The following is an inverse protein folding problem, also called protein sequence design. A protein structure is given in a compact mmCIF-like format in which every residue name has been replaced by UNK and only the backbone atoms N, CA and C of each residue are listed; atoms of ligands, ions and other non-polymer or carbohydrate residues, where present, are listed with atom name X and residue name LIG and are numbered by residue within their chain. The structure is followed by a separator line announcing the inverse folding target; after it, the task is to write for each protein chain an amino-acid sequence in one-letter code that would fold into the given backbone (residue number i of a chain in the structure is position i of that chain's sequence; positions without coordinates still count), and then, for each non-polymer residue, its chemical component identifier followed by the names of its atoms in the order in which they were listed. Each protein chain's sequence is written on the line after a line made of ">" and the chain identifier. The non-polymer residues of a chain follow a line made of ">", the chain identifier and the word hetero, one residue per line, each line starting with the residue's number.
data_IF_100296543707
#
_entry.id   IF_100296543707
#
_cell.length_a   1.000
_cell.length_b   1.000
_cell.length_c   1.000
_cell.angle_alpha   90.00
_cell.angle_beta   90.00
_cell.angle_gamma   90.00
#
_symmetry.space_group_name_H-M   'P 1'
#
loop_
_entity.id
_entity.type
_entity.pdbx_description
1 polymer ?
#
# COMPACT_ATOMS: atom_id res chain seq x y z
N UNK A 1 22.82 -14.92 83.13
CA UNK A 1 22.05 -16.27 82.29
C UNK A 1 22.72 -16.60 80.84
N UNK A 2 23.73 -17.35 80.75
CA UNK A 2 23.50 -18.77 81.22
C UNK A 2 22.38 -19.05 80.34
N UNK A 3 22.00 -20.05 79.28
CA UNK A 3 23.13 -21.15 78.90
C UNK A 3 23.03 -21.23 77.60
N UNK A 4 23.37 -21.53 75.94
CA UNK A 4 24.72 -22.45 75.75
C UNK A 4 24.23 -23.62 75.77
N UNK A 5 24.47 -25.09 75.07
CA UNK A 5 24.56 -25.60 74.23
C UNK A 5 24.12 -26.33 73.25
N UNK A 6 25.06 -26.23 71.93
CA UNK A 6 26.52 -27.03 71.48
C UNK A 6 26.45 -28.69 72.40
N UNK A 7 26.00 -29.06 70.88
CA UNK A 7 26.27 -30.81 71.63
C UNK A 7 26.54 -30.83 69.32
N UNK A 8 27.86 -31.85 69.34
CA UNK A 8 28.06 -32.90 69.75
C UNK A 8 29.48 -33.28 68.43
N UNK A 9 31.11 -33.57 69.02
CA UNK A 9 31.61 -34.12 67.84
C UNK A 9 32.34 -35.90 68.20
N UNK A 10 32.52 -36.17 66.69
CA UNK A 10 33.55 -37.42 66.70
C UNK A 10 32.68 -38.61 67.12
N UNK A 11 33.71 -40.24 66.14
CA UNK A 11 34.97 -40.15 65.36
C UNK A 11 34.36 -40.69 64.44
N UNK A 12 35.42 -40.47 62.91
CA UNK A 12 36.23 -40.88 62.38
C UNK A 12 36.47 -42.77 61.92
N UNK A 13 37.46 -42.52 60.94
CA UNK A 13 37.61 -44.19 60.01
C UNK A 13 37.05 -44.05 58.87
N UNK A 14 37.29 -44.14 57.78
CA UNK A 14 38.46 -44.90 57.16
C UNK A 14 38.87 -44.20 55.67
N UNK A 15 40.07 -44.21 55.23
CA UNK A 15 40.16 -44.10 53.70
C UNK A 15 39.80 -44.86 52.97
N UNK A 16 39.25 -44.46 51.63
CA UNK A 16 39.73 -44.64 50.17
C UNK A 16 39.97 -44.43 48.88
N UNK A 17 41.12 -44.00 48.60
CA UNK A 17 41.67 -43.14 47.35
C UNK A 17 40.49 -43.56 45.93
N UNK A 18 40.76 -42.37 45.25
CA UNK A 18 41.09 -42.39 43.77
C UNK A 18 40.09 -41.06 43.39
N UNK A 19 40.91 -39.89 42.51
CA UNK A 19 41.25 -40.06 41.33
C UNK A 19 40.58 -38.94 40.84
N UNK A 20 41.41 -37.54 40.57
CA UNK A 20 40.89 -36.63 39.25
C UNK A 20 40.58 -37.35 38.27
N UNK A 21 39.32 -36.25 37.88
CA UNK A 21 38.88 -36.09 36.61
C UNK A 21 38.01 -34.81 35.93
N UNK A 22 38.24 -33.75 35.88
CA UNK A 22 38.17 -33.00 34.74
C UNK A 22 36.46 -33.27 34.19
N UNK A 23 35.81 -31.88 34.28
CA UNK A 23 34.54 -31.84 33.56
C UNK A 23 34.52 -30.38 32.62
N UNK A 24 34.80 -30.71 31.41
CA UNK A 24 35.01 -29.67 30.30
C UNK A 24 33.56 -30.02 30.01
N UNK A 25 32.36 -29.23 30.19
CA UNK A 25 30.96 -28.87 29.57
C UNK A 25 30.89 -29.00 27.63
N UNK A 26 31.27 -30.05 27.32
CA UNK A 26 31.00 -30.55 25.72
C UNK A 26 29.76 -29.74 25.55
N UNK A 27 29.76 -28.77 25.17
CA UNK A 27 28.89 -28.05 24.44
C UNK A 27 28.27 -28.83 22.70
N UNK A 28 26.75 -29.47 22.73
CA UNK A 28 26.43 -30.46 21.73
C UNK A 28 26.70 -29.02 20.61
N UNK A 29 27.20 -29.43 19.48
CA UNK A 29 27.14 -28.77 18.50
C UNK A 29 26.16 -29.38 17.46
N UNK A 30 24.64 -28.25 17.76
CA UNK A 30 23.79 -28.57 17.04
C UNK A 30 23.94 -28.23 15.78
N UNK A 31 24.70 -29.00 14.91
CA UNK A 31 24.38 -29.35 13.61
C UNK A 31 22.91 -28.95 13.00
N UNK A 32 22.77 -27.94 12.88
CA UNK A 32 21.43 -27.30 12.13
C UNK A 32 21.63 -27.82 10.31
N UNK A 33 20.96 -29.13 10.49
CA UNK A 33 20.78 -29.94 8.94
C UNK A 33 20.27 -29.28 8.56
N UNK A 34 19.80 -27.90 7.84
CA UNK A 34 19.55 -27.23 6.97
C UNK A 34 19.16 -27.97 5.65
N UNK A 35 18.52 -29.30 5.35
CA UNK A 35 17.91 -29.67 4.38
C UNK A 35 17.25 -28.65 3.47
N UNK A 36 17.73 -28.16 2.22
CA UNK A 36 16.87 -27.29 1.47
C UNK A 36 15.74 -27.84 1.28
N UNK A 37 14.34 -26.81 1.36
CA UNK A 37 13.15 -27.51 1.10
C UNK A 37 13.29 -28.03 -0.49
N UNK A 38 12.58 -29.25 -0.28
CA UNK A 38 12.58 -29.85 -1.52
C UNK A 38 11.59 -28.18 -2.54
N UNK A 39 11.77 -28.44 -4.37
CA UNK A 39 10.93 -27.16 -4.27
C UNK A 39 9.64 -27.54 -4.71
N UNK A 40 8.80 -27.32 -4.75
CA UNK A 40 7.58 -27.29 -4.60
C UNK A 40 7.22 -27.42 -6.32
N UNK A 41 6.31 -28.69 -6.34
CA UNK A 41 5.72 -29.20 -7.94
C UNK A 41 6.07 -27.22 -9.10
N UNK A 42 5.00 -26.49 -8.74
CA UNK A 42 5.14 -25.01 -9.66
C UNK A 42 6.21 -24.72 -9.57
N UNK A 43 7.26 -24.81 -8.90
CA UNK A 43 8.59 -24.39 -9.25
C UNK A 43 9.58 -25.16 -9.87
N UNK A 44 9.05 -26.47 -10.33
CA UNK A 44 9.36 -27.72 -11.50
C UNK A 44 9.20 -26.78 -12.81
N UNK A 45 7.80 -26.64 -13.17
CA UNK A 45 7.04 -26.22 -14.00
C UNK A 45 8.23 -25.32 -15.04
N UNK A 46 8.33 -25.53 -16.44
CA UNK A 46 9.12 -24.63 -17.00
C UNK A 46 9.03 -23.38 -16.96
N UNK A 47 9.00 -22.09 -16.98
CA UNK A 47 8.70 -21.04 -16.80
C UNK A 47 7.46 -20.33 -18.00
N UNK A 48 8.47 -21.13 -19.06
CA UNK A 48 7.42 -20.69 -20.23
C UNK A 48 5.60 -20.95 -20.16
N UNK A 49 5.75 -22.01 -19.47
CA UNK A 49 4.07 -22.82 -18.99
C UNK A 49 3.68 -21.79 -17.90
N UNK A 50 4.20 -20.98 -16.90
CA UNK A 50 4.04 -20.63 -15.51
C UNK A 50 3.82 -19.33 -16.75
N UNK A 51 4.20 -18.88 -17.31
CA UNK A 51 3.68 -17.37 -18.22
C UNK A 51 2.54 -17.47 -19.38
N UNK A 52 2.22 -18.49 -19.84
CA UNK A 52 1.30 -18.76 -20.31
C UNK A 52 -0.55 -19.41 -19.78
N UNK A 53 0.21 -20.04 -18.17
CA UNK A 53 -0.49 -20.21 -17.00
C UNK A 53 -1.28 -18.42 -16.58
N UNK A 54 -0.45 -17.80 -16.45
CA UNK A 54 -0.32 -16.40 -15.93
C UNK A 54 -0.77 -15.41 -17.15
N UNK A 55 -1.41 -15.72 -18.57
CA UNK A 55 -1.86 -14.86 -19.23
C UNK A 55 -3.26 -15.34 -19.43
N UNK A 56 -3.78 -16.54 -18.90
CA UNK A 56 -5.05 -16.99 -18.82
C UNK A 56 -5.71 -16.11 -17.67
N UNK A 57 -5.07 -15.72 -17.19
CA UNK A 57 -5.68 -15.21 -15.25
C UNK A 57 -5.80 -13.68 -15.39
N UNK A 58 -6.97 -13.22 -14.94
CA UNK A 58 -7.06 -12.02 -14.46
C UNK A 58 -5.93 -11.50 -13.47
N UNK A 59 -5.54 -9.74 -13.49
CA UNK A 59 -4.81 -9.54 -12.94
C UNK A 59 -4.66 -10.09 -11.39
N UNK A 60 -5.73 -10.01 -10.82
CA UNK A 60 -5.94 -10.42 -9.34
C UNK A 60 -5.71 -12.33 -9.15
N UNK A 61 -5.91 -13.05 -10.22
CA UNK A 61 -6.05 -14.41 -9.95
C UNK A 61 -4.17 -14.51 -10.12
N UNK A 62 -3.77 -14.02 -11.20
CA UNK A 62 -2.25 -13.80 -11.16
C UNK A 62 -1.25 -13.80 -10.19
N UNK A 63 -2.07 -12.45 -9.54
CA UNK A 63 -1.18 -11.46 -8.43
C UNK A 63 -1.36 -12.87 -6.92
N UNK A 64 -2.40 -13.40 -7.50
CA UNK A 64 -2.48 -14.34 -6.24
C UNK A 64 -1.35 -15.64 -6.22
N UNK A 65 -1.30 -15.90 -7.40
CA UNK A 65 -0.41 -16.85 -7.92
C UNK A 65 1.08 -16.54 -7.29
N UNK A 66 1.73 -15.40 -8.41
CA UNK A 66 2.88 -14.92 -7.93
C UNK A 66 3.08 -14.55 -6.30
N UNK A 67 2.54 -14.54 -5.34
CA UNK A 67 2.12 -14.35 -3.81
C UNK A 67 2.41 -16.02 -3.05
N UNK A 68 2.35 -16.83 -4.15
CA UNK A 68 2.54 -17.98 -3.43
C UNK A 68 3.51 -18.51 -2.41
N UNK A 69 4.70 -18.04 -3.87
CA UNK A 69 6.56 -18.63 -3.29
C UNK A 69 6.96 -17.18 -3.91
N UNK A 70 7.72 -16.64 -3.29
CA UNK A 70 9.64 -16.12 -3.53
C UNK A 70 10.02 -15.96 -5.09
N UNK A 71 9.51 -17.29 -5.40
CA UNK A 71 10.20 -17.65 -7.16
C UNK A 71 9.47 -17.22 -7.80
N UNK A 72 8.04 -17.60 -7.76
CA UNK A 72 7.07 -17.22 -8.65
C UNK A 72 6.29 -15.43 -8.75
N UNK A 73 7.14 -14.92 -7.21
CA UNK A 73 6.84 -13.56 -7.52
C UNK A 73 7.78 -13.12 -8.18
N UNK A 74 8.79 -13.48 -8.10
CA UNK A 74 10.56 -12.71 -8.76
C UNK A 74 10.03 -13.12 -10.56
N UNK A 75 9.81 -14.02 -11.03
CA UNK A 75 9.08 -14.47 -11.88
C UNK A 75 8.27 -13.86 -12.93
N UNK A 76 6.90 -13.69 -12.01
CA UNK A 76 5.71 -13.63 -12.64
C UNK A 76 5.65 -12.21 -12.26
N UNK A 77 5.99 -11.40 -11.51
CA UNK A 77 5.64 -9.93 -10.72
C UNK A 77 6.00 -9.09 -12.27
N UNK A 78 6.74 -9.43 -12.87
CA UNK A 78 7.26 -8.23 -13.73
C UNK A 78 6.26 -8.42 -15.16
N UNK A 79 5.24 -9.55 -15.39
CA UNK A 79 4.96 -10.35 -16.47
C UNK A 79 3.60 -9.61 -16.80
N UNK A 80 3.25 -9.91 -15.02
CA UNK A 80 1.69 -9.67 -14.44
C UNK A 80 1.45 -8.14 -14.87
N UNK A 81 2.27 -7.34 -14.34
CA UNK A 81 2.20 -5.98 -14.59
C UNK A 81 2.29 -5.16 -16.22
N UNK A 82 3.01 -5.84 -17.30
CA UNK A 82 3.13 -5.78 -18.50
C UNK A 82 1.26 -6.48 -18.93
N UNK A 83 1.13 -7.30 -19.16
CA UNK A 83 0.15 -7.81 -19.01
C UNK A 83 -1.38 -6.82 -18.17
N UNK A 84 -1.02 -6.16 -17.45
CA UNK A 84 -2.11 -5.43 -16.72
C UNK A 84 -2.78 -4.18 -17.68
N UNK A 85 -1.99 -3.23 -18.56
CA UNK A 85 -1.80 -2.49 -19.12
C UNK A 85 -3.08 -3.08 -20.35
N UNK A 86 -3.10 -4.34 -20.74
CA UNK A 86 -2.93 -4.88 -21.86
C UNK A 86 -3.96 -5.37 -21.61
N UNK A 87 -4.62 -5.71 -20.40
CA UNK A 87 -5.94 -6.84 -20.10
C UNK A 87 -7.17 -6.25 -19.03
N UNK A 88 -6.24 -5.66 -18.10
CA UNK A 88 -6.73 -5.51 -16.73
C UNK A 88 -6.62 -3.73 -16.76
N UNK A 89 -6.64 -2.49 -17.78
CA UNK A 89 -6.71 -1.14 -18.03
C UNK A 89 -6.28 -0.73 -16.47
N UNK A 90 -4.67 -1.47 -16.47
CA UNK A 90 -4.17 -0.25 -15.45
C UNK A 90 -4.50 -0.85 -14.35
N UNK A 91 -5.35 -1.42 -14.00
CA UNK A 91 -6.30 -1.96 -12.72
C UNK A 91 -5.22 -1.54 -11.49
N UNK A 92 -3.69 -2.18 -11.26
CA UNK A 92 -3.26 -1.86 -10.52
C UNK A 92 -2.57 -0.57 -9.46
N UNK A 93 -2.90 0.24 -11.02
CA UNK A 93 -2.50 1.66 -10.69
C UNK A 93 -3.70 2.47 -10.32
N UNK A 94 -5.19 2.37 -10.22
CA UNK A 94 -6.16 2.60 -9.84
C UNK A 94 -6.25 2.11 -7.87
N UNK A 95 -5.79 1.03 -7.68
CA UNK A 95 -5.69 0.10 -6.56
C UNK A 95 -4.76 0.82 -5.71
N UNK A 96 -3.44 1.19 -6.48
CA UNK A 96 -2.22 1.88 -5.70
C UNK A 96 -2.46 3.33 -5.32
N UNK A 97 -2.91 3.87 -6.28
CA UNK A 97 -3.97 5.27 -5.60
C UNK A 97 -4.75 5.65 -5.22
N UNK A 98 -5.82 4.81 -4.83
CA UNK A 98 -6.63 4.49 -3.70
C UNK A 98 -6.30 3.65 -2.23
N UNK A 99 -5.03 2.98 -2.03
CA UNK A 99 -4.25 2.50 -0.84
C UNK A 99 -3.68 3.58 -0.62
N UNK A 100 -2.67 4.48 -1.26
CA UNK A 100 -1.31 5.05 -0.99
C UNK A 100 -0.14 4.46 -1.05
N UNK A 101 -0.46 2.61 -1.95
CA UNK A 101 1.08 2.02 -2.14
C UNK A 101 1.92 2.58 -3.50
N UNK A 102 2.47 3.42 -3.20
CA UNK A 102 3.74 4.23 -3.86
C UNK A 102 4.91 2.74 -4.44
N UNK A 103 4.72 1.90 -3.76
CA UNK A 103 5.93 1.15 -4.53
C UNK A 103 4.89 0.41 -5.84
N UNK A 104 3.67 -0.01 -5.98
CA UNK A 104 3.13 -0.54 -7.22
C UNK A 104 2.51 1.00 -7.86
N UNK A 105 2.73 2.08 -7.41
CA UNK A 105 2.34 3.15 -8.66
C UNK A 105 3.65 3.37 -9.09
N UNK A 106 4.67 3.08 -8.51
CA UNK A 106 6.68 3.15 -9.54
C UNK A 106 6.37 2.10 -10.50
N UNK A 107 5.91 0.91 -9.57
CA UNK A 107 6.25 -0.33 -10.75
C UNK A 107 5.07 -0.40 -11.78
N UNK A 108 4.06 0.51 -11.86
CA UNK A 108 3.04 0.62 -13.06
C UNK A 108 3.95 1.39 -14.14
N UNK A 109 4.21 2.72 -13.66
CA UNK A 109 5.09 3.36 -13.92
C UNK A 109 6.32 3.15 -15.28
N UNK A 110 6.93 2.27 -14.36
CA UNK A 110 8.00 1.74 -14.59
C UNK A 110 7.34 0.64 -16.02
N UNK A 111 6.79 -0.01 -16.09
CA UNK A 111 5.68 -1.05 -16.50
C UNK A 111 5.37 -0.20 -17.90
N UNK A 112 5.32 1.35 -17.84
CA UNK A 112 4.43 1.84 -19.14
C UNK A 112 3.35 2.42 -18.84
N UNK A 113 2.85 2.65 -17.65
CA UNK A 113 1.29 2.99 -17.11
C UNK A 113 1.19 4.39 -17.82
N UNK A 114 0.66 4.71 -18.24
CA UNK A 114 0.30 6.54 -18.64
C UNK A 114 -0.38 6.86 -17.15
N UNK A 115 -0.07 8.21 -17.02
CA UNK A 115 -0.37 8.67 -15.32
C UNK A 115 -2.26 9.51 -15.46
N UNK A 116 -2.38 9.74 -16.41
CA UNK A 116 -3.42 10.27 -16.79
C UNK A 116 -4.66 8.97 -17.77
N UNK A 117 -4.55 7.72 -17.30
CA UNK A 117 -5.20 6.71 -17.85
C UNK A 117 -6.79 6.66 -17.72
N UNK A 118 -7.64 6.63 -17.89
CA UNK A 118 -8.49 6.84 -17.61
C UNK A 118 -9.54 4.95 -17.28
N UNK A 119 -9.99 5.03 -16.16
CA UNK A 119 -10.81 3.31 -16.13
C UNK A 119 -11.72 3.62 -16.58
N UNK A 120 -11.67 2.30 -17.65
CA UNK A 120 -13.08 1.92 -18.98
C UNK A 120 -14.70 2.15 -17.99
N UNK A 121 -15.41 3.23 -18.82
CA UNK A 121 -16.89 3.18 -18.72
C UNK A 121 -17.59 2.38 -18.20
N UNK A 122 -17.49 0.65 -19.27
CA UNK A 122 -18.41 -0.23 -19.03
C UNK A 122 -17.57 -1.58 -18.15
N UNK A 123 -17.00 -0.90 -17.31
CA UNK A 123 -15.90 -2.19 -16.36
C UNK A 123 -16.46 -1.80 -14.67
N UNK A 124 -17.71 -2.37 -14.45
CA UNK A 124 -17.85 -2.22 -13.04
C UNK A 124 -17.28 -3.48 -12.51
N UNK A 125 -15.78 -3.33 -11.75
CA UNK A 125 -15.18 -4.47 -10.95
C UNK A 125 -15.62 -4.82 -9.82
N UNK A 126 -16.30 -5.63 -9.40
CA UNK A 126 -17.10 -5.85 -8.28
C UNK A 126 -15.89 -7.03 -7.40
N UNK A 127 -15.29 -6.05 -5.94
CA UNK A 127 -14.36 -6.48 -5.11
C UNK A 127 -15.17 -7.71 -4.41
N UNK A 128 -14.26 -8.83 -4.16
CA UNK A 128 -14.79 -10.10 -3.02
C UNK A 128 -14.45 -9.25 -2.03
N UNK A 129 -15.57 -9.22 -0.99
CA UNK A 129 -15.35 -8.44 0.64
C UNK A 129 -16.21 -7.50 0.43
N UNK A 130 -16.95 -7.04 -0.16
CA UNK A 130 -18.11 -5.69 -0.23
C UNK A 130 -17.29 -4.31 -0.01
N UNK A 131 -16.07 -4.23 0.07
CA UNK A 131 -15.45 -3.15 -0.59
C UNK A 131 -15.48 -2.62 -1.73
N UNK A 132 -16.48 -2.25 -2.25
CA UNK A 132 -16.36 -1.61 -3.23
C UNK A 132 -15.61 -0.41 -3.55
N UNK A 133 -14.33 -0.68 -4.15
CA UNK A 133 -13.50 0.32 -4.99
C UNK A 133 -14.90 0.75 -5.79
N UNK A 134 -15.39 2.18 -5.37
CA UNK A 134 -15.63 2.39 -6.80
C UNK A 134 -15.11 3.09 -7.09
N UNK A 135 -14.39 2.51 -8.54
CA UNK A 135 -13.77 3.04 -9.64
C UNK A 135 -15.32 3.52 -10.29
N UNK A 136 -15.63 4.66 -9.78
CA UNK A 136 -16.75 5.71 -10.32
C UNK A 136 -16.22 5.87 -12.10
N UNK A 137 -17.08 5.25 -12.77
CA UNK A 137 -16.31 5.24 -14.40
C UNK A 137 -15.87 6.20 -14.68
N UNK A 138 -14.97 5.72 -15.57
CA UNK A 138 -14.16 7.28 -15.92
C UNK A 138 -12.91 7.83 -15.26
N UNK A 139 -12.97 7.78 -14.07
CA UNK A 139 -11.80 8.30 -13.25
C UNK A 139 -10.31 7.97 -13.66
N UNK A 140 -9.76 8.91 -13.70
CA UNK A 140 -8.31 9.02 -13.80
C UNK A 140 -7.89 8.71 -12.20
N UNK A 141 -6.63 7.74 -12.08
CA UNK A 141 -5.98 7.84 -10.72
C UNK A 141 -5.68 8.64 -10.03
N UNK A 142 -5.63 10.01 -10.31
CA UNK A 142 -5.60 11.15 -9.38
C UNK A 142 -7.02 11.74 -8.81
N UNK A 143 -8.35 11.62 -9.24
CA UNK A 143 -9.46 11.66 -8.78
C UNK A 143 -9.80 10.21 -7.68
N UNK A 144 -8.86 9.22 -8.49
CA UNK A 144 -9.15 7.95 -7.20
C UNK A 144 -8.46 8.16 -5.91
N UNK A 145 -6.84 8.76 -5.80
CA UNK A 145 -6.45 9.46 -4.76
C UNK A 145 -7.41 10.57 -3.89
N UNK A 146 -7.69 10.98 -4.53
CA UNK A 146 -8.54 12.33 -3.84
C UNK A 146 -9.47 11.68 -3.19
N UNK A 147 -10.45 11.35 -4.17
CA UNK A 147 -11.66 10.55 -3.07
C UNK A 147 -11.50 9.63 -2.09
N UNK A 148 -10.44 8.98 -2.21
CA UNK A 148 -9.81 8.10 -0.99
C UNK A 148 -8.67 8.73 -0.26
N UNK A 149 -8.76 10.19 -0.39
CA UNK A 149 -8.21 10.78 0.75
C UNK A 149 -6.15 10.78 0.98
N UNK A 150 -5.93 9.73 -0.36
CA UNK A 150 -4.91 9.08 -0.10
C UNK A 150 -3.46 10.70 -0.70
N UNK A 151 -3.05 11.43 0.56
CA UNK A 151 -2.70 12.71 -0.20
C UNK A 151 -1.37 12.09 -0.77
N UNK A 152 -0.41 11.35 -0.12
CA UNK A 152 0.86 10.55 -0.65
C UNK A 152 0.64 10.14 -2.06
N UNK A 153 -0.29 9.59 -2.15
CA UNK A 153 -0.84 9.12 -3.45
C UNK A 153 -0.55 10.59 -4.66
N UNK A 154 -1.98 11.72 -4.15
CA UNK A 154 -1.93 12.08 -4.83
C UNK A 154 -0.52 13.20 -5.38
N UNK A 155 0.29 13.62 -4.22
CA UNK A 155 1.47 14.12 -4.45
C UNK A 155 2.48 13.37 -5.38
N UNK A 156 2.15 12.04 -5.23
CA UNK A 156 3.08 11.32 -6.45
C UNK A 156 2.66 11.54 -7.59
N UNK A 157 1.27 11.47 -7.88
CA UNK A 157 0.91 11.67 -9.02
C UNK A 157 1.03 12.72 -9.87
N UNK A 158 1.14 14.25 -8.96
CA UNK A 158 1.29 15.29 -9.36
C UNK A 158 2.60 15.42 -9.61
N UNK A 159 3.81 15.17 -9.18
CA UNK A 159 4.91 15.27 -9.23
C UNK A 159 5.52 14.38 -10.70
N UNK A 160 4.64 13.36 -10.92
CA UNK A 160 4.61 12.84 -12.50
C UNK A 160 4.35 12.92 -13.38
N UNK A 161 3.15 14.39 -13.30
CA UNK A 161 3.02 14.81 -14.64
C UNK A 161 1.31 14.56 -15.04
N UNK A 162 0.31 14.00 -13.37
CA UNK A 162 -0.76 14.12 -13.92
C UNK A 162 -1.49 15.75 -13.78
N UNK A 163 -2.64 15.67 -14.39
CA UNK A 163 -2.93 16.80 -14.98
C UNK A 163 -3.78 17.52 -13.56
N UNK A 164 -3.39 18.58 -12.86
CA UNK A 164 -4.27 18.79 -11.55
C UNK A 164 -5.83 18.99 -12.21
N UNK A 165 -6.20 19.25 -12.98
CA UNK A 165 -7.45 20.09 -13.23
C UNK A 165 -8.30 19.08 -14.23
N UNK A 166 -9.52 19.38 -14.37
CA UNK A 166 -10.22 18.84 -15.09
C UNK A 166 -10.27 18.23 -16.49
N UNK A 167 -9.71 17.07 -16.98
CA UNK A 167 -9.48 17.02 -18.37
C UNK A 167 -10.82 16.57 -19.57
N UNK A 168 -10.55 17.65 -20.47
CA UNK A 168 -11.95 16.87 -21.27
C UNK A 168 -12.86 15.53 -21.53
N UNK A 169 -11.70 14.59 -21.43
CA UNK A 169 -12.45 13.52 -21.26
C UNK A 169 -13.31 12.90 -19.70
N UNK A 170 -12.99 13.57 -18.87
CA UNK A 170 -13.68 13.74 -18.02
C UNK A 170 -15.10 14.62 -17.87
N UNK A 171 -14.75 15.67 -18.36
CA UNK A 171 -15.83 16.71 -18.54
C UNK A 171 -17.08 16.25 -19.33
N UNK A 172 -16.79 15.30 -20.64
CA UNK A 172 -17.72 14.77 -21.61
C UNK A 172 -17.91 13.37 -21.20
N UNK A 173 -17.52 12.43 -20.88
CA UNK A 173 -17.81 11.41 -20.22
C UNK A 173 -18.58 10.87 -19.30
N UNK A 174 -18.21 11.86 -18.07
CA UNK A 174 -18.72 11.32 -16.60
C UNK A 174 -20.01 12.02 -16.40
N UNK A 175 -20.27 12.87 -16.89
CA UNK A 175 -20.85 13.86 -16.46
C UNK A 175 -20.85 14.62 -15.06
N UNK A 176 -19.69 14.49 -14.32
CA UNK A 176 -19.34 15.06 -13.07
C UNK A 176 -18.53 16.46 -13.06
N UNK A 177 -18.87 17.56 -13.80
CA UNK A 177 -18.16 18.64 -14.11
C UNK A 177 -17.78 19.33 -12.21
N UNK A 178 -17.00 18.30 -11.70
CA UNK A 178 -16.74 18.59 -10.59
C UNK A 178 -15.25 18.50 -10.64
N UNK A 179 -14.47 19.76 -10.79
CA UNK A 179 -12.89 20.35 -10.88
C UNK A 179 -12.32 19.28 -9.46
N UNK A 180 -11.28 18.71 -9.70
CA UNK A 180 -10.41 17.74 -8.85
C UNK A 180 -9.94 18.23 -7.60
N UNK A 181 -10.25 20.08 -7.48
CA UNK A 181 -9.97 20.33 -6.88
C UNK A 181 -11.25 20.87 -5.64
N UNK A 182 -12.81 21.22 -6.68
CA UNK A 182 -14.15 20.93 -5.66
C UNK A 182 -14.32 19.71 -5.16
N UNK A 183 -13.54 18.40 -5.59
CA UNK A 183 -13.90 17.08 -5.50
C UNK A 183 -13.13 17.05 -3.97
N UNK A 184 -11.81 17.86 -3.70
CA UNK A 184 -10.96 17.28 -2.47
C UNK A 184 -11.67 18.81 -1.46
N UNK A 185 -12.21 19.61 -1.63
CA UNK A 185 -13.21 20.17 -0.91
C UNK A 185 -14.04 19.69 -0.32
N UNK A 186 -14.70 19.52 -1.45
CA UNK A 186 -16.18 18.23 -0.74
C UNK A 186 -15.81 17.09 0.60
N UNK A 187 -14.72 16.45 -0.59
CA UNK A 187 -14.47 15.48 0.57
C UNK A 187 -13.89 15.47 1.85
N UNK A 188 -13.55 17.00 1.97
CA UNK A 188 -13.34 17.57 4.10
C UNK A 188 -14.53 16.96 4.20
N UNK A 189 -15.65 17.71 3.99
CA UNK A 189 -16.51 17.72 4.54
C UNK A 189 -17.20 16.52 5.67
N UNK A 190 -17.48 17.28 7.09
CA UNK A 190 -18.26 15.96 7.84
C UNK A 190 -17.54 15.38 8.85
N UNK A 191 -16.39 14.94 8.75
CA UNK A 191 -15.52 14.15 10.09
C UNK A 191 -14.26 15.01 9.90
N UNK A 192 -13.89 15.13 11.01
CA UNK A 192 -12.35 15.94 11.44
C UNK A 192 -11.31 14.76 10.66
N UNK A 193 -11.83 13.66 11.07
CA UNK A 193 -10.42 12.53 10.37
C UNK A 193 -9.97 13.04 8.75
N UNK A 194 -11.00 13.65 8.09
CA UNK A 194 -11.31 13.70 6.66
C UNK A 194 -10.20 15.34 6.34
N UNK A 195 -10.76 16.45 7.33
CA UNK A 195 -10.69 17.84 7.35
C UNK A 195 -9.00 17.59 6.62
N UNK A 196 -7.85 17.87 7.60
CA UNK A 196 -6.44 17.05 7.47
C UNK A 196 -6.03 16.57 6.14
N UNK A 197 -6.02 15.38 5.78
CA UNK A 197 -6.01 15.06 4.46
C UNK A 197 -6.41 16.09 3.23
N UNK A 198 -7.81 16.13 3.27
CA UNK A 198 -8.59 17.26 2.09
C UNK A 198 -7.99 18.39 1.98
N UNK A 199 -7.87 19.15 3.22
CA UNK A 199 -6.68 20.52 3.04
C UNK A 199 -5.00 20.07 2.84
N UNK A 200 -4.57 18.95 2.81
CA UNK A 200 -3.12 18.49 2.42
C UNK A 200 -3.32 18.54 1.00
N UNK A 201 -4.28 17.64 -0.01
CA UNK A 201 -4.29 17.89 -1.23
C UNK A 201 -4.60 18.52 -1.51
N UNK A 202 -5.83 19.56 -0.97
CA UNK A 202 -6.04 20.76 -1.67
C UNK A 202 -4.88 22.07 -1.83
N UNK A 203 -4.03 21.89 -1.05
CA UNK A 203 -2.56 22.78 -1.05
C UNK A 203 -1.55 21.93 -2.43
N UNK A 204 -1.76 20.64 -2.33
CA UNK A 204 -0.81 19.79 -3.32
C UNK A 204 -1.35 20.45 -4.40
N UNK A 205 -2.70 20.26 -4.76
CA UNK A 205 -3.37 20.63 -5.91
C UNK A 205 -3.04 22.25 -6.68
N UNK A 206 -2.99 23.04 -5.55
CA UNK A 206 -2.97 24.43 -5.88
C UNK A 206 -1.10 23.84 -6.28
N UNK A 207 -0.07 24.30 -5.20
CA UNK A 207 0.79 23.75 -5.54
C UNK A 207 1.52 23.71 -7.10
N UNK A 208 0.60 22.35 -7.63
CA UNK A 208 0.75 21.73 -9.01
C UNK A 208 0.32 22.72 -9.89
N UNK A 209 -0.54 23.76 -9.53
CA UNK A 209 -0.78 24.75 -10.51
C UNK A 209 -2.75 24.67 -10.52
N UNK A 210 -3.46 23.59 -9.92
CA UNK A 210 -4.79 23.83 -10.11
C UNK A 210 -5.42 25.18 -10.52
N UNK A 211 -6.19 25.03 -11.53
CA UNK A 211 -7.22 26.19 -11.65
C UNK A 211 -8.44 26.64 -10.64
N UNK A 212 -8.55 27.51 -9.99
CA UNK A 212 -9.37 28.26 -8.75
C UNK A 212 -10.84 28.72 -9.68
N UNK A 213 -10.72 28.99 -10.81
CA UNK A 213 -11.71 29.57 -11.61
C UNK A 213 -12.85 28.28 -11.82
N UNK A 214 -12.70 27.21 -12.22
CA UNK A 214 -12.99 25.70 -11.84
C UNK A 214 -13.89 25.71 -10.97
N UNK A 215 -13.92 26.31 -9.77
CA UNK A 215 -14.45 25.82 -8.69
C UNK A 215 -15.80 27.10 -8.18
N UNK A 216 -16.92 26.54 -7.74
CA UNK A 216 -17.79 27.70 -7.57
C UNK A 216 -17.69 28.98 -6.35
N UNK A 217 -17.82 29.96 -6.62
CA UNK A 217 -17.23 31.32 -6.06
C UNK A 217 -17.07 31.05 -4.15
N UNK A 218 -18.21 30.73 -3.78
CA UNK A 218 -18.17 29.97 -2.39
C UNK A 218 -16.81 29.07 -1.95
N UNK A 219 -17.50 27.83 -2.63
CA UNK A 219 -15.67 26.85 -1.86
C UNK A 219 -14.66 27.79 -2.14
N UNK A 220 -14.49 28.59 -3.56
CA UNK A 220 -12.76 29.05 -3.90
C UNK A 220 -12.60 29.93 -2.80
N UNK A 221 -13.40 31.01 -2.43
CA UNK A 221 -13.11 31.97 -1.67
C UNK A 221 -12.52 31.17 0.10
N UNK A 222 -13.12 29.98 0.32
CA UNK A 222 -13.01 29.51 1.50
C UNK A 222 -11.44 28.23 1.26
N UNK A 223 -11.14 28.17 -0.18
CA UNK A 223 -10.04 27.44 -0.28
C UNK A 223 -8.59 28.72 -0.31
N UNK A 224 -8.74 29.81 -1.27
CA UNK A 224 -7.97 30.84 -0.72
C UNK A 224 -7.66 31.25 0.25
N UNK A 225 -8.70 31.82 1.40
CA UNK A 225 -8.82 31.52 2.89
C UNK A 225 -8.00 30.34 3.33
N UNK A 226 -8.11 29.43 3.26
CA UNK A 226 -7.20 28.38 3.74
C UNK A 226 -5.94 28.10 3.36
N UNK A 227 -5.72 28.65 2.09
CA UNK A 227 -4.08 28.38 1.31
C UNK A 227 -3.33 30.00 2.56
N UNK A 228 -4.23 31.38 2.59
CA UNK A 228 -3.35 32.34 2.95
C UNK A 228 -3.32 31.83 4.18
N UNK A 229 -4.37 31.33 4.90
CA UNK A 229 -4.29 30.99 6.52
C UNK A 229 -3.78 29.67 6.99
N UNK A 230 -2.60 29.04 6.88
CA UNK A 230 -2.54 27.57 7.27
C UNK A 230 -3.47 27.35 8.50
N UNK A 231 -3.68 28.64 9.53
CA UNK A 231 -3.92 28.02 10.65
C UNK A 231 -5.93 28.01 10.40
N UNK A 232 -5.88 28.46 9.30
CA UNK A 232 -7.54 28.36 8.85
C UNK A 232 -8.07 26.69 8.61
N UNK A 233 -9.50 26.76 9.27
CA UNK A 233 -10.57 25.74 8.31
C UNK A 233 -11.52 26.50 8.12
N UNK A 234 -12.27 25.58 7.14
CA UNK A 234 -13.50 26.54 6.42
C UNK A 234 -14.57 25.87 7.49
N UNK A 235 -15.45 26.76 7.98
CA UNK A 235 -17.09 26.35 8.39
C UNK A 235 -17.35 25.41 8.12
N UNK A 236 -17.39 25.42 6.59
CA UNK A 236 -17.90 24.38 5.60
C UNK A 236 -18.04 22.76 5.91
N UNK A 237 -16.40 22.90 7.05
CA UNK A 237 -17.13 21.13 7.12
C UNK A 237 -16.93 20.67 8.18
N UNK A 238 -17.29 21.63 9.21
CA UNK A 238 -18.08 21.18 10.36
C UNK A 238 -19.47 21.16 10.23
N UNK A 239 -20.10 20.80 9.27
CA UNK A 239 -21.64 20.75 9.11
C UNK A 239 -21.89 19.48 8.42
#
# INVERSE_FOLDING_TARGET
>A
MSSATNTNTSPDITNTSQSSASSTALIPTITKSTMAPNPSILERIPQEILLHITKLLIFRGASRLARTSKHLHCTLNKEIYKLAGKHDSWYPLFFAASTSNIATLELCFEFGAVIDTHWPLNETMTFGYGQRLYLSLGCRPLRQAISSLQYVAVDWLLQHGADPDETLLEAVLIHLREAPLSLAFRCGGGSWERVLPSRSIIFTLLEAGADLNDVDEGPAEEIEAMYDDRSYITPYWYY
#
